data_IF_461422815856
#
_entry.id   IF_461422815856
#
_cell.length_a   1.000
_cell.length_b   1.000
_cell.length_c   1.000
_cell.angle_alpha   90.00
_cell.angle_beta   90.00
_cell.angle_gamma   90.00
#
_symmetry.space_group_name_H-M   'P 1'
#
loop_
_entity.id
_entity.type
_entity.pdbx_description
1 polymer ?
#
# COMPACT_ATOMS: atom_id res chain seq x y z
N UNK A 1 22.28 -23.60 23.96
CA UNK A 1 21.16 -23.85 24.07
C UNK A 1 20.66 -22.52 24.20
N UNK A 2 19.47 -21.93 23.19
CA UNK A 2 18.76 -20.95 23.60
C UNK A 2 16.99 -21.81 23.59
N UNK A 3 16.51 -22.05 25.12
CA UNK A 3 15.51 -22.69 25.41
C UNK A 3 14.28 -21.85 24.01
N UNK A 4 13.56 -23.24 23.38
CA UNK A 4 12.42 -22.75 22.75
C UNK A 4 11.50 -22.41 23.33
N UNK A 5 11.05 -21.21 22.51
CA UNK A 5 10.23 -20.12 23.28
C UNK A 5 8.81 -21.24 23.33
N UNK A 6 7.74 -21.26 23.87
CA UNK A 6 6.26 -21.81 23.87
C UNK A 6 5.78 -20.50 23.15
N UNK A 7 4.43 -20.66 22.20
CA UNK A 7 3.31 -20.11 21.97
C UNK A 7 2.96 -19.01 22.76
N UNK A 8 2.79 -18.73 24.03
CA UNK A 8 2.31 -18.06 25.00
C UNK A 8 3.42 -16.84 24.95
N UNK A 9 4.90 -17.68 25.22
CA UNK A 9 6.16 -16.42 25.22
C UNK A 9 6.40 -15.87 24.35
N UNK A 10 6.02 -16.68 23.37
CA UNK A 10 6.20 -15.71 21.42
C UNK A 10 5.23 -14.97 21.22
N UNK A 11 4.01 -14.87 21.88
CA UNK A 11 2.82 -13.91 21.45
C UNK A 11 3.34 -12.49 22.29
N UNK A 12 3.15 -13.11 23.88
CA UNK A 12 3.77 -12.03 24.79
C UNK A 12 4.94 -11.10 24.23
N UNK A 13 6.17 -12.02 24.05
CA UNK A 13 7.12 -11.10 22.93
C UNK A 13 6.67 -10.75 22.14
N UNK A 14 6.05 -10.54 21.11
CA UNK A 14 4.62 -10.02 20.09
C UNK A 14 4.82 -8.56 20.39
N UNK A 15 3.35 -8.79 21.32
CA UNK A 15 2.75 -7.68 21.76
C UNK A 15 3.85 -6.63 22.70
N UNK A 16 4.87 -6.81 22.97
CA UNK A 16 6.01 -6.08 23.57
C UNK A 16 6.45 -5.30 22.50
N UNK A 17 6.50 -5.91 21.79
CA UNK A 17 7.13 -5.09 20.28
C UNK A 17 6.53 -3.82 19.59
N UNK A 18 7.19 -2.67 18.76
CA UNK A 18 6.13 -2.01 17.98
C UNK A 18 6.16 -2.97 16.66
N UNK A 19 5.07 -2.58 15.82
CA UNK A 19 4.49 -3.19 14.90
C UNK A 19 5.77 -2.69 13.82
N UNK A 20 5.96 -4.21 12.94
CA UNK A 20 7.09 -4.47 12.29
C UNK A 20 8.17 -5.35 12.25
N UNK A 21 8.43 -5.54 11.45
CA UNK A 21 9.49 -6.92 10.47
C UNK A 21 9.75 -7.72 12.02
N UNK A 22 10.24 -7.35 13.05
CA UNK A 22 10.38 -7.73 14.90
C UNK A 22 9.55 -8.78 15.10
N UNK A 23 8.13 -7.64 15.47
CA UNK A 23 6.91 -8.28 15.68
C UNK A 23 6.20 -9.50 14.89
N UNK A 24 6.61 -9.04 13.18
CA UNK A 24 6.19 -10.13 12.67
C UNK A 24 6.76 -11.47 12.44
N UNK A 25 8.25 -11.48 12.83
CA UNK A 25 8.84 -12.97 12.94
C UNK A 25 8.43 -13.44 14.29
N UNK A 26 8.30 -12.77 15.54
CA UNK A 26 7.68 -13.22 16.76
C UNK A 26 6.31 -14.18 16.10
N UNK A 27 5.14 -13.37 15.31
CA UNK A 27 4.30 -13.98 15.19
C UNK A 27 4.18 -15.28 14.44
N UNK A 28 5.25 -15.50 13.33
CA UNK A 28 5.18 -16.27 12.03
C UNK A 28 6.08 -17.60 12.87
N UNK A 29 6.77 -17.19 13.99
CA UNK A 29 7.38 -18.29 14.99
C UNK A 29 6.32 -18.92 15.92
N UNK A 30 5.44 -18.00 16.46
CA UNK A 30 4.20 -18.73 17.46
C UNK A 30 3.15 -19.20 16.18
N UNK A 31 2.84 -18.93 15.22
CA UNK A 31 2.53 -19.57 14.32
C UNK A 31 2.86 -20.86 13.99
N UNK A 32 3.80 -20.82 13.28
CA UNK A 32 4.55 -22.31 13.41
C UNK A 32 4.84 -23.64 14.44
N UNK A 33 5.08 -22.66 16.21
CA UNK A 33 5.02 -23.31 17.06
C UNK A 33 3.43 -24.20 17.03
N UNK A 34 2.26 -23.50 16.67
CA UNK A 34 1.08 -23.56 17.06
C UNK A 34 0.83 -24.66 15.98
N UNK A 35 0.81 -24.66 14.82
CA UNK A 35 0.87 -25.90 13.66
C UNK A 35 1.75 -26.79 14.40
N UNK A 36 2.78 -26.99 14.88
CA UNK A 36 3.49 -28.09 14.83
C UNK A 36 3.29 -29.19 16.19
N UNK A 37 2.47 -28.21 16.71
CA UNK A 37 1.85 -28.83 18.21
C UNK A 37 0.40 -28.70 17.86
N UNK A 38 -0.28 -28.68 16.89
CA UNK A 38 -2.07 -29.18 16.43
C UNK A 38 -2.58 -28.02 17.05
N UNK A 39 -2.03 -26.89 17.54
CA UNK A 39 -3.03 -26.05 18.57
C UNK A 39 -3.69 -25.12 17.73
N UNK A 40 -4.75 -25.67 17.01
CA UNK A 40 -5.63 -24.67 15.72
C UNK A 40 -6.26 -23.36 16.25
N UNK A 41 -6.79 -22.94 17.44
CA UNK A 41 -7.17 -21.94 17.56
C UNK A 41 -5.99 -20.84 18.32
N UNK A 42 -5.24 -21.60 18.96
CA UNK A 42 -3.72 -20.68 18.74
C UNK A 42 -3.11 -19.92 17.24
N UNK A 43 -3.31 -21.10 16.39
CA UNK A 43 -2.38 -20.98 15.41
C UNK A 43 -3.48 -19.91 14.33
N UNK A 44 -4.87 -20.21 14.63
CA UNK A 44 -5.71 -18.76 14.46
C UNK A 44 -5.45 -17.11 14.47
N UNK A 45 -5.48 -16.85 16.06
CA UNK A 45 -4.98 -15.77 16.73
C UNK A 45 -3.67 -15.15 16.54
N UNK A 46 -2.53 -16.35 16.44
CA UNK A 46 -1.35 -15.72 15.95
C UNK A 46 -1.11 -14.87 14.20
N UNK A 47 -2.28 -15.85 13.54
CA UNK A 47 -2.50 -15.24 12.49
C UNK A 47 -3.08 -13.90 11.97
N UNK A 48 -4.10 -13.65 13.01
CA UNK A 48 -5.06 -12.84 13.04
C UNK A 48 -4.04 -11.64 13.13
N UNK A 49 -3.33 -11.71 14.64
CA UNK A 49 -2.29 -10.54 14.16
C UNK A 49 -1.06 -10.59 13.24
N UNK A 50 -0.66 -11.67 12.36
CA UNK A 50 -0.31 -11.07 11.36
C UNK A 50 -0.54 -10.92 10.40
N UNK A 51 -2.04 -11.05 9.82
CA UNK A 51 -2.89 -10.34 8.98
C UNK A 51 -2.79 -8.51 9.48
N UNK A 52 -3.46 -8.30 10.80
CA UNK A 52 -3.09 -6.57 10.72
C UNK A 52 -1.53 -6.47 10.82
N UNK A 53 -0.85 -6.54 11.62
CA UNK A 53 0.50 -6.07 11.55
C UNK A 53 1.41 -6.16 10.18
N UNK A 54 1.14 -7.11 9.55
CA UNK A 54 1.69 -7.59 7.97
C UNK A 54 0.77 -6.19 7.77
N UNK A 55 -0.03 -5.88 7.25
CA UNK A 55 -0.91 -4.83 6.20
C UNK A 55 -0.54 -3.78 6.26
N UNK A 56 -0.03 -3.33 7.65
CA UNK A 56 -0.11 -1.75 8.51
C UNK A 56 1.70 -1.56 8.66
N UNK A 57 2.34 -2.70 8.02
CA UNK A 57 3.84 -2.55 7.89
C UNK A 57 4.87 -2.70 6.52
N UNK A 58 4.18 -2.96 5.36
CA UNK A 58 4.40 -3.32 4.57
C UNK A 58 5.21 -4.82 3.79
N UNK A 59 3.93 -5.12 4.58
CA UNK A 59 4.14 -6.91 4.21
C UNK A 59 2.69 -7.57 3.93
N UNK A 60 2.20 -7.20 2.78
CA UNK A 60 0.79 -7.59 2.42
C UNK A 60 1.24 -9.02 1.54
N UNK A 61 2.24 -9.44 1.09
CA UNK A 61 1.92 -10.97 0.74
C UNK A 61 1.77 -12.10 2.03
N UNK A 62 2.49 -11.72 3.30
CA UNK A 62 2.39 -12.08 4.56
C UNK A 62 0.92 -12.01 5.32
N UNK A 63 0.39 -10.91 4.50
CA UNK A 63 -1.03 -10.82 5.06
C UNK A 63 -2.06 -11.46 4.46
N UNK A 64 -2.05 -11.49 3.38
CA UNK A 64 -2.86 -12.35 1.98
C UNK A 64 -2.29 -13.93 2.51
N UNK A 65 -1.56 -14.37 2.59
CA UNK A 65 -0.73 -15.69 3.19
C UNK A 65 -1.74 -16.34 4.62
N UNK A 66 -1.61 -15.48 5.26
CA UNK A 66 -2.04 -15.94 7.31
C UNK A 66 -3.91 -15.50 7.17
N UNK A 67 -4.29 -14.87 6.12
CA UNK A 67 -5.83 -14.34 5.91
C UNK A 67 -6.16 -15.49 4.92
N UNK A 68 -5.63 -16.01 3.89
CA UNK A 68 -6.20 -17.16 3.01
C UNK A 68 -6.15 -18.71 3.94
N UNK A 69 -5.52 -18.79 4.86
CA UNK A 69 -5.16 -19.69 6.00
C UNK A 69 -6.42 -20.01 6.92
N UNK A 70 -6.90 -18.60 7.70
CA UNK A 70 -8.12 -18.55 8.55
C UNK A 70 -9.25 -17.75 7.83
N UNK A 71 -9.82 -17.51 6.22
CA UNK A 71 -10.78 -17.95 5.71
C UNK A 71 -11.54 -19.40 5.53
N UNK A 72 -9.78 -20.21 4.90
CA UNK A 72 -9.99 -21.85 5.03
C UNK A 72 -10.91 -22.57 6.09
N UNK A 73 -10.10 -22.05 7.20
CA UNK A 73 -10.49 -22.87 8.44
C UNK A 73 -11.99 -21.78 9.24
N UNK A 74 -11.79 -20.64 9.00
CA UNK A 74 -13.49 -20.51 9.51
C UNK A 74 -14.76 -20.83 8.24
N UNK A 75 -14.72 -20.92 7.02
CA UNK A 75 -15.09 -21.78 6.28
C UNK A 75 -15.78 -23.45 6.74
N UNK A 76 -14.48 -24.10 7.28
CA UNK A 76 -15.22 -25.30 7.96
C UNK A 76 -15.48 -25.21 9.06
N UNK A 77 -15.48 -24.26 10.18
CA UNK A 77 -15.81 -24.32 11.40
C UNK A 77 -16.34 -22.88 11.88
N UNK A 78 -17.46 -21.98 11.19
CA UNK A 78 -17.26 -20.68 11.09
C UNK A 78 -17.79 -20.28 12.76
N UNK A 79 -18.52 -21.34 14.06
CA UNK A 79 -18.64 -21.32 14.94
C UNK A 79 -17.28 -21.08 15.81
N UNK A 80 -16.91 -21.59 15.78
CA UNK A 80 -15.20 -21.72 16.60
C UNK A 80 -14.59 -20.39 16.32
N UNK A 81 -15.14 -19.46 15.37
CA UNK A 81 -13.95 -18.35 15.24
C UNK A 81 -14.97 -16.91 15.50
N UNK A 82 -14.48 -15.59 15.28
CA UNK A 82 -14.98 -14.75 15.34
C UNK A 82 -15.25 -13.77 13.87
N UNK A 83 -16.46 -13.82 13.26
CA UNK A 83 -16.77 -13.53 12.48
C UNK A 83 -15.88 -12.12 12.01
N UNK A 84 -16.19 -11.44 13.24
CA UNK A 84 -16.19 -9.48 13.36
C UNK A 84 -14.66 -9.51 13.09
N UNK A 85 -13.53 -10.06 13.33
CA UNK A 85 -11.99 -10.23 13.06
C UNK A 85 -11.63 -10.61 11.75
N UNK A 86 -12.58 -11.91 11.12
CA UNK A 86 -12.40 -12.31 9.85
C UNK A 86 -12.23 -11.27 9.07
N UNK A 87 -13.98 -10.96 9.62
CA UNK A 87 -14.24 -10.06 8.06
C UNK A 87 -13.57 -8.03 8.06
N UNK A 88 -12.79 -7.94 9.36
CA UNK A 88 -11.85 -6.96 8.80
C UNK A 88 -10.76 -7.32 8.29
N UNK A 89 -10.16 -8.35 8.69
CA UNK A 89 -9.23 -8.48 7.81
C UNK A 89 -9.54 -8.97 6.46
N UNK A 90 -10.77 -9.70 5.81
CA UNK A 90 -10.63 -9.35 4.46
C UNK A 90 -11.01 -8.33 3.60
N UNK A 91 -11.63 -7.11 4.13
CA UNK A 91 -11.77 -5.68 3.87
C UNK A 91 -10.29 -5.18 3.59
N UNK A 92 -9.26 -5.77 4.67
CA UNK A 92 -7.70 -5.08 4.38
C UNK A 92 -7.04 -5.86 3.08
N UNK A 93 -7.59 -7.13 3.28
CA UNK A 93 -6.96 -8.30 1.95
C UNK A 93 -7.50 -7.41 0.51
N UNK A 94 -8.62 -7.41 0.46
CA UNK A 94 -9.30 -6.87 -0.35
C UNK A 94 -8.84 -5.78 -1.26
N UNK A 95 -8.75 -4.65 -0.39
CA UNK A 95 -7.82 -2.95 -0.88
C UNK A 95 -6.43 -3.84 -1.09
N UNK A 96 -5.38 -4.56 -0.70
CA UNK A 96 -4.57 -4.98 -1.55
C UNK A 96 -4.13 -6.13 -2.26
N UNK A 97 -5.03 -6.90 -2.57
CA UNK A 97 -5.59 -7.72 -3.49
C UNK A 97 -4.83 -6.89 -5.15
N UNK A 98 -5.37 -5.89 -5.33
CA UNK A 98 -5.25 -4.94 -6.88
C UNK A 98 -3.79 -4.60 -7.05
N UNK A 99 -2.80 -4.47 -5.93
CA UNK A 99 -1.26 -4.58 -5.48
C UNK A 99 -0.47 -6.31 -6.28
N UNK A 100 -1.20 -7.09 -6.75
CA UNK A 100 -0.32 -8.50 -6.84
C UNK A 100 -1.14 -8.66 -8.36
N UNK A 101 -0.28 -8.14 -9.87
CA UNK A 101 -0.85 -8.41 -10.90
C UNK A 101 -0.82 -9.97 -10.89
N UNK A 102 -0.10 -10.87 -9.89
CA UNK A 102 -0.38 -12.21 -10.43
C UNK A 102 -2.13 -13.21 -10.33
N UNK A 103 -2.34 -12.57 -9.22
CA UNK A 103 -4.05 -12.61 -8.85
C UNK A 103 -5.03 -12.15 -10.18
N UNK A 104 -5.74 -12.74 -10.52
CA UNK A 104 -6.31 -12.92 -11.64
C UNK A 104 -7.63 -11.58 -10.86
N UNK A 105 -7.98 -11.12 -12.71
CA UNK A 105 -9.08 -10.16 -12.35
C UNK A 105 -10.30 -10.69 -11.90
N UNK A 106 -10.61 -11.61 -12.49
CA UNK A 106 -11.96 -12.42 -11.91
C UNK A 106 -11.91 -13.33 -10.22
N UNK A 107 -10.31 -13.42 -9.85
CA UNK A 107 -10.38 -13.84 -8.58
C UNK A 107 -10.81 -12.65 -7.85
N UNK A 108 -9.90 -11.33 -8.02
CA UNK A 108 -10.68 -10.72 -7.22
C UNK A 108 -12.12 -10.28 -7.15
N UNK A 109 -12.94 -10.25 -8.09
CA UNK A 109 -14.09 -9.91 -8.13
C UNK A 109 -14.84 -11.23 -7.85
N UNK A 110 -14.57 -12.13 -7.52
CA UNK A 110 -15.15 -13.49 -7.18
C UNK A 110 -14.91 -13.31 -5.47
N UNK A 111 -13.88 -12.53 -5.05
CA UNK A 111 -13.79 -12.15 -3.62
C UNK A 111 -14.45 -10.98 -3.44
N UNK A 112 -14.54 -10.20 -3.84
CA UNK A 112 -15.56 -9.16 -3.68
C UNK A 112 -16.92 -9.35 -3.59
N UNK A 113 -17.46 -10.18 -4.46
CA UNK A 113 -18.83 -10.55 -4.66
C UNK A 113 -18.99 -11.56 -3.41
N UNK A 114 -17.90 -12.43 -2.95
CA UNK A 114 -18.13 -13.31 -1.43
C UNK A 114 -18.21 -12.69 -0.34
N UNK A 115 -17.14 -11.42 -0.34
CA UNK A 115 -17.51 -10.50 0.80
C UNK A 115 -18.46 -10.01 1.13
N UNK A 116 -19.34 -9.41 -0.16
CA UNK A 116 -20.57 -8.72 0.10
C UNK A 116 -21.73 -9.74 0.62
N UNK A 117 -21.86 -11.11 0.19
CA UNK A 117 -22.30 -12.11 0.77
C UNK A 117 -22.29 -12.76 2.11
N UNK A 118 -21.20 -12.00 2.69
CA UNK A 118 -21.09 -12.31 4.10
C UNK A 118 -21.18 -11.22 4.95
N UNK A 119 -21.01 -10.01 4.65
CA UNK A 119 -21.55 -8.86 5.16
C UNK A 119 -22.60 -8.97 5.16
N UNK A 120 -23.75 -9.02 4.69
CA UNK A 120 -24.97 -9.25 4.43
C UNK A 120 -25.23 -10.44 5.40
N UNK A 121 -24.74 -11.48 5.22
CA UNK A 121 -25.79 -12.76 5.87
C UNK A 121 -25.36 -12.28 7.60
N UNK A 122 -23.81 -11.71 7.75
CA UNK A 122 -23.99 -11.05 9.36
C UNK A 122 -24.88 -9.84 9.64
N UNK A 123 -25.51 -8.93 8.85
CA UNK A 123 -26.19 -7.83 9.31
C UNK A 123 -25.38 -6.37 8.85
N UNK A 124 -24.54 -6.36 8.08
CA UNK A 124 -23.45 -5.53 8.15
C UNK A 124 -24.20 -4.81 6.84
N UNK A 125 -23.81 -3.33 6.88
CA UNK A 125 -24.04 -2.26 5.88
C UNK A 125 -23.07 -3.08 4.65
N UNK A 126 -24.18 -2.69 3.44
CA UNK A 126 -23.25 -3.10 2.21
C UNK A 126 -22.56 -1.66 1.97
N UNK A 127 -22.62 -0.46 2.53
CA UNK A 127 -21.94 -0.02 2.54
C UNK A 127 -20.58 -0.31 1.90
N UNK A 128 -19.81 -0.98 2.91
CA UNK A 128 -18.41 -1.60 2.73
C UNK A 128 -17.86 -2.34 1.78
N UNK A 129 -19.40 -3.17 1.14
CA UNK A 129 -18.89 -3.79 -0.50
C UNK A 129 -18.57 -2.39 -1.47
N UNK A 130 -19.89 -1.92 -0.84
CA UNK A 130 -19.38 -0.67 -2.25
C UNK A 130 -18.20 0.20 -2.40
N UNK A 131 -17.92 0.58 -1.29
CA UNK A 131 -16.98 1.19 -0.92
C UNK A 131 -15.35 0.61 -1.61
N UNK A 132 -15.50 -1.14 -1.04
CA UNK A 132 -14.00 -2.01 -1.99
C UNK A 132 -14.61 -2.28 -3.19
N UNK A 133 -15.48 -1.80 -4.04
CA UNK A 133 -15.83 -2.19 -5.20
C UNK A 133 -15.40 -0.96 -5.78
N UNK A 134 -15.59 0.25 -4.89
CA UNK A 134 -14.66 1.50 -5.61
C UNK A 134 -13.44 1.35 -5.85
N UNK A 135 -12.86 0.64 -4.28
CA UNK A 135 -11.44 0.85 -4.42
C UNK A 135 -10.61 0.09 -5.39
N UNK A 136 -11.77 -1.18 -5.49
CA UNK A 136 -10.74 -2.21 -6.59
C UNK A 136 -11.00 -1.34 -8.10
N UNK A 137 -12.45 -1.32 -8.30
CA UNK A 137 -12.28 -0.67 -9.39
C UNK A 137 -11.45 1.13 -10.47
N UNK A 138 -10.71 1.60 -9.04
CA UNK A 138 -10.10 2.73 -9.32
C UNK A 138 -8.17 1.62 -9.77
N UNK A 139 -7.99 1.24 -8.96
CA UNK A 139 -6.91 0.09 -8.95
C UNK A 139 -6.94 -0.45 -10.41
N UNK A 140 -8.15 -0.88 -10.81
CA UNK A 140 -8.51 -1.64 -12.48
C UNK A 140 -8.33 -0.45 -13.50
N UNK A 141 -8.46 0.86 -13.38
CA UNK A 141 -8.16 2.00 -13.97
C UNK A 141 -9.90 2.06 -14.50
N UNK A 142 -10.62 1.32 -14.12
CA UNK A 142 -12.15 1.60 -14.57
C UNK A 142 -13.09 2.67 -13.89
N UNK A 143 -12.23 4.02 -13.85
CA UNK A 143 -13.05 4.99 -12.72
C UNK A 143 -14.49 5.66 -13.17
N UNK A 144 -15.16 5.32 -14.11
CA UNK A 144 -16.91 5.10 -14.28
C UNK A 144 -17.39 4.05 -13.71
N UNK A 145 -16.64 2.64 -13.46
CA UNK A 145 -17.43 1.86 -12.60
C UNK A 145 -17.08 2.22 -11.16
N UNK A 146 -15.81 2.90 -11.13
CA UNK A 146 -15.62 3.50 -9.54
C UNK A 146 -16.58 4.34 -8.99
N UNK A 147 -16.99 5.59 -9.90
CA UNK A 147 -18.04 6.36 -9.68
C UNK A 147 -19.34 6.34 -9.64
N UNK A 148 -19.99 4.92 -10.38
CA UNK A 148 -21.11 4.03 -10.02
C UNK A 148 -21.29 3.74 -8.15
N UNK A 149 -19.82 3.35 -7.89
CA UNK A 149 -19.93 2.69 -6.69
C UNK A 149 -19.61 3.83 -5.71
N UNK A 150 -19.10 4.76 -6.17
CA UNK A 150 -18.86 6.28 -5.00
C UNK A 150 -20.47 6.48 -4.78
N UNK A 151 -21.03 7.05 -6.14
CA UNK A 151 -22.47 7.43 -5.67
C UNK A 151 -23.52 6.32 -4.76
N UNK A 152 -23.17 5.00 -4.90
CA UNK A 152 -23.59 4.15 -3.86
C UNK A 152 -23.38 4.11 -2.36
N UNK A 153 -21.80 4.47 -2.35
CA UNK A 153 -21.17 3.89 -0.63
C UNK A 153 -22.06 5.06 -0.17
N UNK A 154 -21.18 6.52 -0.96
CA UNK A 154 -21.74 7.85 -0.16
C UNK A 154 -23.21 8.36 0.75
N UNK A 155 -24.32 7.24 0.06
CA UNK A 155 -25.61 7.92 0.34
C UNK A 155 -25.76 6.66 1.57
N UNK A 156 -24.96 5.41 1.74
CA UNK A 156 -25.52 4.85 3.01
C UNK A 156 -24.88 5.07 4.17
N UNK A 157 -25.69 4.27 5.30
CA UNK A 157 -25.19 5.20 6.53
C UNK A 157 -23.93 3.99 6.90
N UNK A 158 -23.04 4.70 7.68
CA UNK A 158 -21.83 3.97 7.93
C UNK A 158 -21.83 3.00 9.47
N UNK A 159 -21.44 1.98 9.79
CA UNK A 159 -21.84 0.86 10.52
C UNK A 159 -20.60 0.83 11.28
N UNK A 160 -20.14 0.33 12.34
CA UNK A 160 -18.82 -0.17 13.01
C UNK A 160 -18.00 -0.81 11.80
N UNK A 161 -18.51 -1.61 10.82
CA UNK A 161 -17.60 -2.07 9.92
C UNK A 161 -17.26 -1.14 8.91
N UNK A 162 -17.33 0.03 9.41
CA UNK A 162 -16.97 1.12 7.77
C UNK A 162 -15.43 1.59 8.62
N UNK A 163 -14.73 1.97 7.41
CA UNK A 163 -13.54 1.91 7.86
C UNK A 163 -13.42 3.31 8.06
N UNK A 164 -12.06 3.82 8.57
CA UNK A 164 -12.24 5.07 9.38
C UNK A 164 -11.84 6.09 8.12
N UNK A 165 -12.98 7.73 8.87
CA UNK A 165 -13.19 8.58 7.71
C UNK A 165 -12.31 9.18 7.08
N UNK A 166 -10.79 9.36 7.60
CA UNK A 166 -10.18 9.92 6.97
C UNK A 166 -9.67 8.77 6.24
N UNK A 167 -9.72 7.58 6.25
CA UNK A 167 -8.94 6.70 5.46
C UNK A 167 -9.77 6.68 3.84
N UNK A 168 -11.16 6.74 3.77
CA UNK A 168 -12.00 6.93 2.85
C UNK A 168 -12.16 7.85 2.55
N UNK A 169 -11.77 9.35 2.94
CA UNK A 169 -12.11 10.92 2.19
C UNK A 169 -10.21 10.64 1.64
N UNK A 170 -9.52 10.19 2.22
CA UNK A 170 -7.95 10.16 1.56
C UNK A 170 -8.20 9.15 -0.01
N UNK A 171 -8.81 8.08 -0.10
CA UNK A 171 -9.21 7.35 -1.26
C UNK A 171 -10.48 7.78 -2.06
N UNK A 172 -11.53 8.70 -1.47
CA UNK A 172 -12.16 9.87 -2.40
C UNK A 172 -11.02 11.16 -3.65
N UNK A 173 -10.35 11.13 -2.64
CA UNK A 173 -9.32 12.24 -3.38
C UNK A 173 -8.19 11.27 -4.22
N UNK A 174 -8.28 10.32 -4.12
CA UNK A 174 -7.33 9.38 -4.96
C UNK A 174 -8.05 8.87 -6.27
N UNK A 175 -9.51 9.04 -5.69
CA UNK A 175 -10.06 8.91 -6.92
C UNK A 175 -10.07 10.62 -8.15
N UNK A 176 -10.09 11.76 -7.80
CA UNK A 176 -10.49 12.46 -8.26
C UNK A 176 -8.29 13.23 -8.82
N UNK A 177 -7.62 12.60 -8.06
CA UNK A 177 -6.31 12.43 -8.64
C UNK A 177 -5.74 11.92 -9.98
N UNK A 178 -6.73 10.35 -9.87
CA UNK A 178 -6.65 9.91 -11.15
C UNK A 178 -7.52 9.89 -12.46
N UNK A 179 -8.62 10.97 -12.06
CA UNK A 179 -9.29 11.38 -13.24
C UNK A 179 -8.57 13.37 -13.43
N UNK A 180 -7.51 12.97 -12.80
CA UNK A 180 -6.66 14.34 -13.03
C UNK A 180 -7.43 16.11 -12.71
N UNK A 181 -7.91 15.67 -11.72
CA UNK A 181 -9.26 17.30 -11.35
C UNK A 181 -8.38 17.92 -9.92
N UNK A 182 -7.40 18.17 -10.26
CA UNK A 182 -6.17 19.08 -9.40
C UNK A 182 -7.42 20.01 -7.77
N UNK A 183 -7.91 20.51 -8.36
CA UNK A 183 -9.37 21.09 -7.76
C UNK A 183 -9.77 20.51 -7.24
N UNK A 184 -10.63 19.59 -7.52
CA UNK A 184 -11.38 18.60 -6.62
C UNK A 184 -10.20 17.63 -5.74
N UNK A 185 -9.30 17.27 -6.19
CA UNK A 185 -8.48 16.71 -5.49
C UNK A 185 -7.98 17.77 -3.64
N UNK A 186 -7.46 18.64 -3.95
CA UNK A 186 -7.43 19.69 -2.69
C UNK A 186 -8.59 20.55 -2.21
N UNK A 187 -9.98 20.39 -2.99
CA UNK A 187 -10.76 20.18 -1.82
C UNK A 187 -11.22 18.97 -1.16
N UNK A 188 -11.23 17.96 -1.79
CA UNK A 188 -11.21 16.79 -0.86
C UNK A 188 -10.20 16.35 0.06
N UNK A 189 -8.69 16.93 -0.04
CA UNK A 189 -7.95 16.87 0.93
C UNK A 189 -8.28 17.63 1.58
N UNK A 190 -9.04 18.89 2.01
CA UNK A 190 -9.18 20.01 3.08
C UNK A 190 -9.30 19.87 4.42
N UNK A 191 -10.12 18.85 4.65
CA UNK A 191 -10.46 18.26 6.03
C UNK A 191 -9.33 17.97 6.54
N UNK A 192 -8.60 16.81 5.74
CA UNK A 192 -7.34 16.25 6.62
C UNK A 192 -6.28 17.62 6.56
N UNK A 193 -5.78 18.47 5.99
CA UNK A 193 -4.87 18.84 6.01
C UNK A 193 -5.12 19.99 6.73
N UNK A 194 -6.27 20.37 6.85
CA UNK A 194 -6.90 21.30 8.81
C UNK A 194 -6.74 20.49 9.62
N UNK A 195 -6.26 19.12 9.95
CA UNK A 195 -6.13 17.85 10.96
C UNK A 195 -7.49 18.26 11.48
N UNK A 196 -8.95 18.25 10.74
CA UNK A 196 -10.03 17.84 11.51
C UNK A 196 -10.43 16.35 11.24
N UNK A 197 -9.28 15.78 10.20
CA UNK A 197 -9.74 14.08 9.87
C UNK A 197 -7.96 13.73 10.10
N UNK A 198 -8.15 12.50 10.52
CA UNK A 198 -6.73 12.00 10.90
C UNK A 198 -7.03 10.45 11.47
N UNK A 199 -5.68 9.39 11.12
CA UNK A 199 -5.29 8.11 11.75
C UNK A 199 -3.71 7.98 11.83
N UNK A 200 -3.68 6.29 11.78
CA UNK A 200 -2.45 6.28 12.11
C UNK A 200 -1.83 6.62 10.43
N UNK A 201 -2.07 6.34 9.59
CA UNK A 201 -1.75 6.49 8.53
C UNK A 201 -2.38 8.04 7.61
N UNK A 202 -3.13 8.60 7.87
CA UNK A 202 -3.72 10.10 7.20
C UNK A 202 -3.34 10.63 8.37
N UNK A 203 -2.58 12.23 8.17
CA UNK A 203 -2.48 12.35 6.66
C UNK A 203 -0.96 11.98 6.30
N UNK A 204 -0.12 10.74 6.58
CA UNK A 204 1.04 10.48 6.13
C UNK A 204 1.11 10.45 4.44
N UNK A 205 0.03 9.75 3.91
CA UNK A 205 -0.19 9.45 2.68
C UNK A 205 -0.74 10.86 1.61
N UNK A 206 -1.45 11.53 2.13
CA UNK A 206 -2.16 12.38 1.88
C UNK A 206 -1.32 13.63 1.42
N UNK A 207 -0.34 14.14 2.26
CA UNK A 207 0.76 14.65 2.06
C UNK A 207 1.69 14.14 0.75
N UNK A 208 1.76 13.40 0.34
CA UNK A 208 2.76 13.12 -1.10
C UNK A 208 1.77 13.07 -2.12
N UNK A 209 0.30 12.79 -2.06
CA UNK A 209 -0.32 12.50 -3.27
C UNK A 209 -1.06 13.96 -3.31
N UNK A 210 -1.07 14.89 -2.60
CA UNK A 210 -1.38 16.22 -2.85
C UNK A 210 -0.06 17.16 -3.49
N UNK A 211 1.26 16.86 -4.03
CA UNK A 211 2.40 17.59 -3.70
C UNK A 211 2.16 17.75 -5.60
N UNK A 212 2.17 16.97 -6.52
CA UNK A 212 1.87 16.81 -7.79
C UNK A 212 0.79 17.77 -8.18
N UNK A 213 -0.32 17.75 -7.82
CA UNK A 213 -1.76 18.69 -7.73
C UNK A 213 -1.56 20.15 -7.37
N UNK A 214 -0.94 20.23 -6.26
CA UNK A 214 -0.31 21.78 -5.92
C UNK A 214 1.03 22.31 -6.70
N UNK A 215 1.67 21.50 -7.14
CA UNK A 215 2.36 22.01 -8.47
C UNK A 215 1.79 22.36 -9.82
N UNK A 216 0.86 21.46 -10.17
CA UNK A 216 0.33 22.08 -12.18
C UNK A 216 -0.67 22.84 -11.70
N UNK A 217 -1.13 23.23 -10.23
CA UNK A 217 -1.88 24.71 -10.46
C UNK A 217 -0.91 25.96 -9.92
N UNK A 218 0.56 25.64 -9.70
CA UNK A 218 1.46 26.58 -9.56
C UNK A 218 1.54 27.08 -7.84
N UNK A 219 1.07 25.88 -7.06
CA UNK A 219 0.72 26.23 -5.35
C UNK A 219 2.27 25.99 -5.13
N UNK A 220 3.50 26.01 -5.67
CA UNK A 220 4.64 25.23 -5.70
C UNK A 220 5.10 26.01 -4.24
N UNK A 221 4.85 26.71 -3.26
CA UNK A 221 5.59 27.12 -2.38
C UNK A 221 4.51 26.81 -0.90
N UNK A 222 3.42 25.76 -1.40
CA UNK A 222 2.76 25.36 -0.47
C UNK A 222 2.99 23.54 -0.77
N UNK A 223 3.09 23.32 -2.05
CA UNK A 223 3.66 21.81 -2.20
C UNK A 223 5.38 21.62 -1.39
N UNK A 224 5.66 22.75 -0.97
CA UNK A 224 7.14 22.40 -0.52
C UNK A 224 6.91 22.58 0.93
N UNK A 225 6.15 22.69 1.60
CA UNK A 225 5.44 22.64 2.86
C UNK A 225 4.93 21.45 3.40
N UNK A 226 4.18 21.01 2.47
CA UNK A 226 3.56 19.90 2.54
C UNK A 226 4.33 18.57 2.09
N UNK A 227 5.76 18.46 1.46
CA UNK A 227 6.58 17.53 0.82
C UNK A 227 7.72 17.67 1.84
N UNK A 228 8.09 18.71 2.93
CA UNK A 228 8.80 18.67 3.98
C UNK A 228 8.52 18.22 4.91
N UNK A 229 6.89 18.39 5.34
CA UNK A 229 6.18 17.84 6.28
C UNK A 229 5.67 15.93 6.46
N UNK A 230 5.44 16.06 4.95
CA UNK A 230 5.01 14.62 4.62
C UNK A 230 6.59 13.41 4.61
N UNK A 231 7.48 14.01 4.09
CA UNK A 231 8.78 13.41 3.91
C UNK A 231 8.83 13.12 5.53
N UNK A 232 9.09 14.16 6.63
CA UNK A 232 8.95 13.66 7.70
C UNK A 232 8.62 13.07 8.59
N UNK A 233 7.29 12.28 8.28
CA UNK A 233 6.16 11.71 8.95
C UNK A 233 6.68 9.95 8.17
N UNK A 234 6.77 9.78 7.01
CA UNK A 234 7.23 8.70 6.04
C UNK A 234 8.46 8.13 6.68
N UNK A 235 9.49 8.87 6.92
CA UNK A 235 10.53 8.96 6.77
C UNK A 235 10.92 7.57 8.01
N UNK A 236 12.21 6.39 6.95
CA UNK A 236 12.15 5.07 7.75
C UNK A 236 11.00 4.41 7.81
N UNK A 237 9.74 4.43 7.23
CA UNK A 237 8.67 3.53 7.51
C UNK A 237 9.18 2.71 6.06
N UNK A 238 8.61 1.28 6.09
CA UNK A 238 8.58 0.40 4.88
C UNK A 238 7.06 0.58 4.17
N UNK A 239 6.13 0.91 5.18
CA UNK A 239 5.11 0.77 4.43
C UNK A 239 4.37 1.85 3.62
N UNK A 240 5.39 2.70 3.24
CA UNK A 240 5.14 3.95 2.44
C UNK A 240 6.17 3.93 1.16
N UNK A 241 6.54 2.58 0.56
CA UNK A 241 7.16 3.14 -0.90
C UNK A 241 6.66 3.89 -1.53
N UNK A 242 4.91 3.77 -1.69
CA UNK A 242 4.67 4.62 -3.02
C UNK A 242 4.74 6.11 -2.60
N UNK A 243 4.48 6.32 -1.36
CA UNK A 243 5.20 7.85 -0.85
C UNK A 243 6.03 8.07 -1.10
N UNK A 244 7.06 7.41 -1.13
CA UNK A 244 8.57 8.05 -1.37
C UNK A 244 8.79 7.83 -3.13
N UNK A 245 7.88 7.52 -3.71
CA UNK A 245 7.83 7.49 -5.25
C UNK A 245 7.35 8.89 -5.58
N UNK A 246 6.05 9.05 -5.19
CA UNK A 246 5.63 10.66 -4.99
C UNK A 246 6.70 11.84 -4.52
N UNK A 247 6.85 11.69 -3.40
CA UNK A 247 7.72 12.43 -2.93
C UNK A 247 8.83 13.17 -4.17
N UNK A 248 9.83 11.74 -4.65
CA UNK A 248 10.54 11.99 -5.83
C UNK A 248 10.04 12.29 -7.02
N UNK A 249 8.87 12.21 -7.79
CA UNK A 249 8.22 12.28 -8.83
C UNK A 249 8.06 14.37 -8.49
N UNK A 250 7.76 14.69 -7.39
CA UNK A 250 7.56 16.15 -7.09
C UNK A 250 8.88 17.00 -7.16
N UNK A 251 10.13 16.21 -6.55
CA UNK A 251 11.49 17.13 -6.43
C UNK A 251 11.92 16.60 -7.16
N UNK A 252 11.53 15.59 -8.38
CA UNK A 252 12.84 15.37 -9.62
C UNK A 252 11.85 17.10 -10.37
N UNK A 253 10.91 17.76 -10.71
CA UNK A 253 10.56 18.60 -10.91
C UNK A 253 10.98 19.96 -10.63
N UNK A 254 11.43 20.00 -8.96
CA UNK A 254 11.42 21.54 -8.22
C UNK A 254 12.90 21.19 -7.30
N UNK A 255 13.32 20.14 -7.24
CA UNK A 255 14.84 19.91 -6.30
C UNK A 255 15.41 18.68 -6.47
N UNK A 256 15.69 18.18 -7.88
CA UNK A 256 16.23 17.39 -8.05
C UNK A 256 18.00 16.59 -7.28
N UNK A 257 18.53 16.82 -6.19
CA UNK A 257 19.31 16.75 -5.59
C UNK A 257 18.92 16.40 -4.48
N UNK A 258 17.70 17.10 -3.77
CA UNK A 258 17.10 16.31 -2.39
C UNK A 258 16.10 15.15 -2.94
N UNK A 259 15.61 15.28 -4.22
CA UNK A 259 15.10 13.52 -5.16
C UNK A 259 16.13 12.46 -4.99
N UNK A 260 17.73 12.84 -4.46
CA UNK A 260 18.73 11.82 -4.97
C UNK A 260 18.76 11.38 -3.36
N UNK A 261 19.01 12.38 -2.41
CA UNK A 261 18.98 12.16 -1.31
C UNK A 261 17.85 11.38 -0.75
N UNK A 262 16.37 11.19 -1.07
CA UNK A 262 15.61 10.30 -0.76
C UNK A 262 15.34 8.98 -1.26
N UNK A 263 15.82 8.97 -2.40
CA UNK A 263 15.88 7.76 -3.22
C UNK A 263 17.02 7.12 -2.54
N UNK A 264 18.47 7.60 -2.30
CA UNK A 264 19.11 6.96 -1.69
C UNK A 264 19.10 5.98 -0.47
N UNK A 265 18.31 7.22 0.45
CA UNK A 265 17.76 7.02 1.96
C UNK A 265 16.88 5.25 2.11
N UNK A 266 15.68 5.47 0.13
CA UNK A 266 14.89 4.76 0.69
C UNK A 266 14.72 3.38 -0.09
N UNK A 267 15.92 3.21 -1.16
CA UNK A 267 15.90 2.13 -1.94
C UNK A 267 16.25 1.00 -1.28
N UNK A 268 16.31 0.74 0.07
CA UNK A 268 16.31 -0.59 0.85
C UNK A 268 15.22 -0.79 0.75
N UNK A 269 14.23 -0.06 1.45
CA UNK A 269 12.91 -0.33 1.22
C UNK A 269 12.06 -0.96 0.45
N UNK A 270 12.36 0.02 -0.87
CA UNK A 270 11.82 -0.50 -2.12
C UNK A 270 11.89 -1.74 -2.78
N UNK A 271 13.68 -2.39 -2.48
CA UNK A 271 14.49 -2.99 -3.12
C UNK A 271 13.48 -4.96 -2.60
N UNK A 272 13.52 -4.69 -1.36
CA UNK A 272 12.98 -5.91 -0.94
C UNK A 272 11.23 -5.76 -0.58
N UNK A 273 10.72 -4.61 -1.34
CA UNK A 273 9.50 -4.83 -0.94
C UNK A 273 8.14 -5.39 -1.78
N UNK A 274 7.26 -6.21 -0.44
CA UNK A 274 6.45 -7.24 -0.97
C UNK A 274 5.42 -7.03 -1.96
N UNK A 275 4.62 -5.23 -1.77
CA UNK A 275 4.04 -4.91 -2.74
C UNK A 275 4.77 -4.78 -4.38
N UNK A 276 4.32 -5.06 -5.54
CA UNK A 276 4.87 -4.88 -6.86
C UNK A 276 4.39 -3.92 -7.70
N UNK A 277 3.02 -3.04 -6.83
CA UNK A 277 2.70 -2.20 -7.10
C UNK A 277 3.78 -0.45 -6.92
N UNK A 278 3.44 -0.78 -5.43
CA UNK A 278 4.51 0.32 -4.89
C UNK A 278 5.89 0.52 -5.24
N UNK A 279 6.65 -0.99 -5.32
CA UNK A 279 8.06 -1.22 -6.31
C UNK A 279 7.77 -0.51 -7.58
N UNK A 280 7.10 -1.23 -8.35
CA UNK A 280 6.99 -0.31 -9.68
C UNK A 280 6.77 1.23 -9.76
N UNK A 281 5.97 1.98 -9.43
CA UNK A 281 6.13 3.08 -9.07
C UNK A 281 7.29 3.88 -8.55
N UNK A 282 8.29 3.27 -7.75
CA UNK A 282 9.24 3.57 -7.09
C UNK A 282 10.45 3.90 -8.65
N UNK A 283 10.29 2.48 -9.13
CA UNK A 283 11.52 2.81 -9.45
C UNK A 283 11.21 3.61 -10.67
N UNK A 284 10.01 3.10 -11.35
CA UNK A 284 9.41 4.39 -12.14
C UNK A 284 10.00 5.73 -11.99
N UNK A 285 9.48 6.52 -11.02
CA UNK A 285 9.85 7.96 -10.53
C UNK A 285 11.46 7.71 -9.95
N UNK A 286 12.16 6.22 -10.12
CA UNK A 286 13.68 6.92 -9.58
C UNK A 286 14.63 7.22 -11.44
N UNK A 287 13.77 5.97 -12.13
CA UNK A 287 14.61 6.46 -13.37
C UNK A 287 14.62 7.83 -14.33
N UNK A 288 13.24 8.60 -14.17
CA UNK A 288 13.09 10.16 -14.30
C UNK A 288 14.05 10.90 -13.58
N UNK A 289 14.16 10.35 -12.02
CA UNK A 289 14.71 11.43 -11.31
C UNK A 289 16.38 11.11 -11.48
N UNK A 290 16.65 10.10 -11.95
CA UNK A 290 17.93 9.80 -12.17
C UNK A 290 18.34 10.00 -13.98
N UNK A 291 17.56 10.42 -14.88
CA UNK A 291 17.52 10.93 -16.00
C UNK A 291 17.78 12.53 -16.02
N UNK A 292 17.27 13.25 -14.77
CA UNK A 292 16.85 14.64 -14.79
C UNK A 292 18.67 14.51 -14.06
N UNK A 293 18.84 14.39 -13.20
CA UNK A 293 19.87 14.37 -11.90
C UNK A 293 21.20 14.34 -13.16
N UNK A 294 21.30 12.93 -14.05
CA UNK A 294 22.26 13.01 -15.08
C UNK A 294 23.09 14.14 -15.64
N UNK A 295 21.80 14.92 -16.20
CA UNK A 295 22.05 16.28 -16.37
C UNK A 295 22.45 17.54 -15.81
N UNK A 296 22.56 17.59 -14.64
CA UNK A 296 22.94 18.36 -13.96
C UNK A 296 24.53 17.94 -12.86
N UNK A 297 24.82 16.41 -12.60
CA UNK A 297 25.89 16.12 -11.94
C UNK A 297 26.05 14.49 -12.78
N UNK A 298 26.63 14.92 -13.96
CA UNK A 298 27.26 13.42 -14.90
C UNK A 298 28.42 12.57 -14.22
N UNK A 299 29.05 13.37 -13.40
CA UNK A 299 29.70 12.71 -12.64
C UNK A 299 29.55 11.84 -11.18
N UNK A 300 28.24 12.22 -10.58
CA UNK A 300 27.48 11.92 -9.48
C UNK A 300 27.58 10.29 -9.57
N UNK A 301 27.81 9.68 -8.32
CA UNK A 301 27.80 7.97 -8.34
C UNK A 301 26.65 7.62 -7.52
N UNK A 302 25.31 7.32 -7.64
CA UNK A 302 24.43 6.80 -6.85
C UNK A 302 24.82 5.57 -5.70
N UNK A 303 25.01 5.83 -4.66
CA UNK A 303 24.75 4.85 -3.15
C UNK A 303 23.77 3.97 -3.17
N UNK A 304 23.77 3.03 -4.09
CA UNK A 304 23.29 1.44 -3.64
C UNK A 304 23.17 0.52 -2.31
N UNK A 305 22.54 -0.27 -1.77
CA UNK A 305 21.97 -0.60 -1.13
C UNK A 305 23.20 -2.27 -1.41
N UNK A 306 24.00 -2.38 -0.68
CA UNK A 306 25.00 -3.39 -0.96
C UNK A 306 24.43 -4.83 -1.23
N UNK A 307 23.06 -5.34 -1.33
CA UNK A 307 22.15 -6.10 -1.86
C UNK A 307 21.48 -5.97 -2.99
N UNK A 308 21.39 -4.86 -3.28
CA UNK A 308 21.13 -4.32 -4.21
C UNK A 308 21.59 -4.69 -5.41
N UNK A 309 20.26 -5.70 -6.53
CA UNK A 309 20.73 -6.30 -7.58
C UNK A 309 20.90 -5.80 -9.17
N UNK A 310 22.07 -4.80 -8.75
CA UNK A 310 22.80 -4.02 -10.12
C UNK A 310 23.95 -4.59 -10.10
N UNK A 311 24.36 -4.82 -11.42
CA UNK A 311 25.69 -5.23 -11.48
C UNK A 311 26.36 -4.10 -12.57
N UNK A 312 25.80 -3.05 -13.07
CA UNK A 312 26.48 -2.12 -13.58
C UNK A 312 27.23 -1.09 -12.89
N UNK A 313 27.87 -0.03 -13.41
CA UNK A 313 28.13 0.67 -12.39
C UNK A 313 27.19 1.78 -12.14
N UNK A 314 27.33 2.12 -10.71
CA UNK A 314 26.45 3.33 -10.17
C UNK A 314 26.89 5.00 -10.54
N UNK A 315 27.83 4.82 -11.27
CA UNK A 315 28.04 6.29 -11.78
C UNK A 315 27.87 6.56 -13.30
N UNK A 316 26.89 5.38 -14.02
CA UNK A 316 26.41 5.63 -15.23
C UNK A 316 25.08 5.43 -14.80
N UNK A 317 24.40 7.23 -14.55
CA UNK A 317 22.88 7.37 -13.78
C UNK A 317 22.22 6.99 -15.23
N UNK A 318 22.61 6.77 -16.63
CA UNK A 318 21.98 6.76 -17.96
C UNK A 318 21.11 5.45 -17.73
N UNK A 319 22.36 4.21 -17.51
CA UNK A 319 21.94 2.96 -17.44
C UNK A 319 21.26 2.78 -16.49
N UNK A 320 21.63 3.07 -15.44
CA UNK A 320 20.93 2.87 -13.83
C UNK A 320 19.42 3.12 -14.37
N UNK A 321 19.35 4.52 -14.74
CA UNK A 321 17.81 4.77 -15.13
C UNK A 321 17.06 4.06 -16.03
N UNK A 322 17.67 3.17 -16.88
CA UNK A 322 16.89 2.56 -17.77
C UNK A 322 16.84 0.87 -16.95
N UNK A 323 17.54 0.51 -16.49
CA UNK A 323 17.53 -0.82 -15.44
C UNK A 323 15.87 -0.39 -14.61
N UNK A 324 15.92 0.95 -13.87
CA UNK A 324 14.61 1.12 -13.49
C UNK A 324 13.74 1.25 -14.08
N UNK A 325 14.06 1.79 -15.04
CA UNK A 325 12.20 2.06 -15.82
C UNK A 325 12.15 0.46 -16.57
N UNK A 326 13.48 -0.25 -17.04
CA UNK A 326 12.28 -1.36 -17.49
C UNK A 326 11.94 -2.71 -16.44
N UNK A 327 12.65 -2.32 -15.38
CA UNK A 327 11.74 -3.39 -14.32
C UNK A 327 10.29 -2.04 -14.52
N UNK A 328 9.91 -1.13 -13.94
CA UNK A 328 8.81 -0.36 -13.70
C UNK A 328 7.60 -1.11 -15.10
N UNK A 329 8.46 -1.00 -16.39
CA UNK A 329 7.43 -0.89 -17.28
C UNK A 329 7.28 -2.90 -17.57
N UNK A 330 7.78 -3.26 -17.31
CA UNK A 330 7.87 -5.05 -16.81
C UNK A 330 6.57 -5.32 -16.02
N UNK A 331 6.80 -4.63 -14.67
CA UNK A 331 5.65 -4.54 -13.81
C UNK A 331 4.52 -4.15 -14.49
N UNK A 332 4.48 -2.95 -14.78
CA UNK A 332 3.09 -2.33 -15.65
C UNK A 332 2.31 -3.28 -16.57
N UNK A 333 2.91 -3.84 -17.03
CA UNK A 333 2.41 -4.75 -18.17
C UNK A 333 1.93 -5.72 -18.08
N UNK A 334 2.23 -6.32 -16.94
CA UNK A 334 1.81 -7.71 -16.09
C UNK A 334 0.60 -7.04 -15.62
N UNK A 335 0.07 -5.77 -14.94
CA UNK A 335 -1.40 -5.39 -14.62
C UNK A 335 -2.20 -4.89 -15.53
N UNK A 336 -1.58 -4.56 -16.45
CA UNK A 336 -2.17 -3.99 -17.76
C UNK A 336 -3.10 -4.91 -18.42
N UNK A 337 -2.06 -6.13 -18.53
CA UNK A 337 -2.52 -7.69 -18.97
C UNK A 337 -3.55 -8.08 -18.27
N UNK A 338 -3.55 -7.74 -16.69
CA UNK A 338 -4.40 -8.32 -15.65
C UNK A 338 -5.81 -7.48 -16.14
N UNK A 339 -5.66 -6.05 -16.35
CA UNK A 339 -7.15 -5.64 -16.32
C UNK A 339 -7.77 -5.29 -17.53
N UNK A 340 -6.64 -5.68 -19.01
CA UNK A 340 -6.95 -5.46 -20.08
C UNK A 340 -7.34 -3.90 -20.70
N UNK A 341 -6.56 -3.41 -19.89
CA UNK A 341 -6.34 -1.39 -20.56
C UNK A 341 -4.61 -1.26 -19.86
N UNK A 342 -4.71 0.03 -20.61
CA UNK A 342 -3.03 0.68 -20.13
C UNK A 342 -2.94 1.89 -19.19
N UNK A 343 -4.03 1.44 -18.35
CA UNK A 343 -4.19 2.55 -16.89
C UNK A 343 -2.89 2.46 -16.27
N UNK A 344 -1.77 0.99 -16.29
CA UNK A 344 -0.65 1.28 -14.72
C UNK A 344 0.19 1.76 -15.83
N UNK A 345 0.36 1.43 -16.98
CA UNK A 345 1.38 1.69 -17.89
C UNK A 345 1.68 3.14 -17.77
N UNK A 346 0.22 4.00 -17.75
CA UNK A 346 -0.02 5.49 -18.09
C UNK A 346 0.76 6.10 -16.99
N UNK A 347 0.58 5.35 -15.56
CA UNK A 347 0.37 5.86 -14.71
C UNK A 347 2.33 6.10 -14.42
N UNK A 348 3.17 5.57 -15.36
CA UNK A 348 4.68 5.69 -14.65
C UNK A 348 5.57 6.14 -16.05
N UNK A 349 4.45 6.50 -17.08
CA UNK A 349 4.90 7.86 -17.80
C UNK A 349 5.16 9.20 -17.60
#
# INVERSE_FOLDING_TARGET
>A
MKTEMDFEELMDEAYGLPNGPAKLGMLEEAARVADVNGMEEEAYEARSEIVETATFCGYPMKALIAFSWQLGKFDQQPEEYDEETLMWSYKWILGKMPDFPEISREKILELLEDFGRRFKSYGYSERSYWYYRFRIFMDFGELEEAGRSYDRFRTMDRDFMSDCEACEQDEIMRYFLLKGDDEKVLEAAQPILKGRMSCAEIPHLTLSEILMPLYRLGRTAEADKHQTKGYRLIKGQNDFVQSFAEQMDYLTRTNPAKGIDVLEETLVFAADHEDPYAKMLFYARAASLLRRWAEESPEYRLRLPASFPYEGDPGDLLKLADYFAEHAQTASAKFDQRNGNHHVSSLIE
#
